data_IF_452543056486
#
_entry.id   IF_452543056486
#
_cell.length_a   1.000
_cell.length_b   1.000
_cell.length_c   1.000
_cell.angle_alpha   90.00
_cell.angle_beta   90.00
_cell.angle_gamma   90.00
#
_symmetry.space_group_name_H-M   'P 1'
#
loop_
_entity.id
_entity.type
_entity.pdbx_description
1 polymer ?
#
# COMPACT_ATOMS: atom_id res chain seq x y z
N UNK A 1 -28.88 34.41 11.91
CA UNK A 1 -29.99 34.76 11.24
C UNK A 1 -30.02 34.69 9.51
N UNK A 2 -30.71 33.50 9.39
CA UNK A 2 -31.19 32.99 7.95
C UNK A 2 -32.23 34.18 8.05
N UNK A 3 -32.62 34.97 6.77
CA UNK A 3 -33.79 35.82 6.62
C UNK A 3 -34.83 35.45 5.87
N UNK A 4 -35.70 34.91 6.07
CA UNK A 4 -36.87 34.29 5.94
C UNK A 4 -38.13 35.14 4.22
N UNK A 5 -38.57 34.31 3.54
CA UNK A 5 -38.64 35.44 2.24
C UNK A 5 -40.41 36.15 2.65
N UNK A 6 -40.07 37.13 2.52
CA UNK A 6 -41.11 38.10 2.87
C UNK A 6 -42.77 37.76 2.61
N UNK A 7 -43.22 37.67 3.86
CA UNK A 7 -45.23 38.12 3.71
C UNK A 7 -45.49 38.39 2.84
N UNK A 8 -46.38 37.00 1.45
CA UNK A 8 -47.09 38.01 0.33
C UNK A 8 -46.90 37.38 -1.04
N UNK A 9 -46.16 36.17 -0.98
CA UNK A 9 -45.90 35.73 -2.28
C UNK A 9 -46.90 34.51 -2.34
N UNK A 10 -47.74 34.54 -2.98
CA UNK A 10 -48.83 33.31 -3.51
C UNK A 10 -47.83 32.60 -4.19
N UNK A 11 -47.47 31.11 -4.20
CA UNK A 11 -46.39 30.24 -4.62
C UNK A 11 -47.54 30.19 -5.92
N UNK A 12 -46.86 30.92 -7.28
CA UNK A 12 -47.25 30.38 -8.68
C UNK A 12 -46.29 29.66 -9.22
N UNK A 13 -46.63 28.34 -9.46
CA UNK A 13 -45.75 27.07 -9.92
C UNK A 13 -45.16 26.26 -8.49
N UNK A 14 -45.58 25.03 -8.77
CA UNK A 14 -45.02 24.09 -7.88
C UNK A 14 -43.03 24.18 -8.39
N UNK A 15 -42.16 24.87 -7.59
CA UNK A 15 -40.91 25.20 -7.34
C UNK A 15 -40.81 23.87 -6.29
N UNK A 16 -40.25 22.46 -6.24
CA UNK A 16 -39.83 22.19 -5.30
C UNK A 16 -39.08 22.84 -4.39
N UNK A 17 -38.91 23.45 -3.45
CA UNK A 17 -37.93 24.15 -2.23
C UNK A 17 -36.33 23.02 -2.40
N UNK A 18 -35.65 23.64 -3.14
CA UNK A 18 -34.20 23.23 -3.58
C UNK A 18 -33.61 24.05 -3.12
N UNK A 19 -32.47 22.58 -1.96
CA UNK A 19 -31.88 23.21 -0.81
C UNK A 19 -30.09 23.05 -1.55
N UNK A 20 -29.32 23.75 -1.04
CA UNK A 20 -27.81 23.24 -0.97
C UNK A 20 -27.92 22.04 -0.17
N UNK A 21 -26.55 21.00 -1.38
CA UNK A 21 -26.18 20.20 0.20
C UNK A 21 -25.64 20.82 1.37
N UNK A 22 -25.48 19.34 2.15
CA UNK A 22 -24.35 19.94 3.43
C UNK A 22 -23.31 18.89 3.56
N UNK A 23 -22.14 19.23 3.67
CA UNK A 23 -20.95 18.39 4.05
C UNK A 23 -20.25 18.73 5.22
N UNK A 24 -19.57 17.41 5.62
CA UNK A 24 -18.82 17.54 6.48
C UNK A 24 -17.46 16.70 6.22
N UNK A 25 -16.06 16.76 6.88
CA UNK A 25 -15.16 16.81 6.36
C UNK A 25 -13.79 16.67 7.28
N UNK A 26 -13.30 15.43 7.73
CA UNK A 26 -11.70 15.48 8.53
C UNK A 26 -10.83 14.67 8.27
N UNK A 27 -9.71 14.76 8.41
CA UNK A 27 -8.37 13.79 8.41
C UNK A 27 -8.46 12.91 9.63
N UNK A 28 -8.25 11.85 9.58
CA UNK A 28 -8.10 10.71 10.74
C UNK A 28 -6.98 10.76 11.00
N UNK A 29 -6.27 11.76 11.62
CA UNK A 29 -4.56 11.91 12.32
C UNK A 29 -4.02 10.61 12.86
N UNK A 30 -4.41 9.50 13.30
CA UNK A 30 -3.47 8.37 13.41
C UNK A 30 -3.15 7.58 12.63
N UNK A 31 -3.14 7.51 11.51
CA UNK A 31 -2.88 6.40 10.52
C UNK A 31 -2.93 6.66 8.98
N UNK A 32 -3.56 7.97 9.00
CA UNK A 32 -3.86 8.33 7.72
C UNK A 32 -3.80 9.16 6.82
N UNK A 33 -1.87 8.93 6.91
CA UNK A 33 -1.22 9.32 5.47
C UNK A 33 0.49 7.92 5.14
N UNK A 34 -0.04 7.51 3.89
CA UNK A 34 0.78 6.36 3.49
C UNK A 34 1.55 7.20 2.72
N UNK A 35 3.26 7.21 2.67
CA UNK A 35 3.94 7.71 1.48
C UNK A 35 4.35 6.16 0.29
N UNK A 36 3.76 7.27 -0.76
CA UNK A 36 3.57 6.06 -1.79
C UNK A 36 5.18 6.50 -2.51
N UNK A 37 5.59 5.51 -2.68
CA UNK A 37 7.53 5.32 -3.61
C UNK A 37 7.14 4.84 -4.80
N UNK A 38 7.98 5.56 -5.40
CA UNK A 38 7.98 4.86 -7.06
C UNK A 38 9.94 4.70 -7.07
N UNK A 39 10.29 3.64 -7.63
CA UNK A 39 11.51 3.08 -7.79
C UNK A 39 12.04 3.45 -9.38
N UNK A 40 13.04 4.40 -9.60
CA UNK A 40 13.46 4.66 -10.68
C UNK A 40 14.49 3.65 -10.92
N UNK A 41 14.18 2.57 -12.54
CA UNK A 41 15.21 1.07 -12.41
C UNK A 41 16.88 1.62 -12.90
N UNK A 42 16.82 2.35 -13.67
CA UNK A 42 18.02 2.86 -14.27
C UNK A 42 18.79 3.62 -13.41
N UNK A 43 18.01 4.39 -12.63
CA UNK A 43 18.95 4.90 -11.26
C UNK A 43 19.15 4.10 -9.76
N UNK A 44 18.28 3.01 -9.89
CA UNK A 44 17.98 2.51 -8.28
C UNK A 44 17.84 3.39 -7.22
N UNK A 45 17.13 4.50 -7.40
CA UNK A 45 16.54 5.33 -6.49
C UNK A 45 15.21 5.14 -6.36
N UNK A 46 14.77 5.15 -5.08
CA UNK A 46 13.61 5.16 -4.61
C UNK A 46 13.16 6.55 -4.20
N UNK A 47 12.44 7.06 -4.72
CA UNK A 47 11.66 8.19 -4.36
C UNK A 47 10.32 8.08 -3.70
N UNK A 48 10.23 9.37 -2.92
CA UNK A 48 8.68 9.48 -2.84
C UNK A 48 8.01 10.51 -3.92
N UNK A 49 6.90 10.17 -4.19
CA UNK A 49 6.32 10.76 -5.48
C UNK A 49 4.96 11.43 -5.33
N UNK A 50 4.41 11.38 -3.30
CA UNK A 50 3.28 11.71 -3.10
C UNK A 50 2.92 10.91 -1.92
N UNK A 51 1.60 10.68 -1.67
CA UNK A 51 1.09 9.94 0.04
C UNK A 51 -0.20 9.95 -0.35
N UNK A 52 -0.96 8.70 0.26
CA UNK A 52 -2.16 8.28 0.01
C UNK A 52 -3.07 8.76 1.40
N UNK A 53 -3.88 9.66 1.50
CA UNK A 53 -4.09 9.93 2.55
C UNK A 53 -5.81 9.45 3.08
N UNK A 54 -5.94 8.82 4.33
CA UNK A 54 -7.62 8.40 4.73
C UNK A 54 -8.14 9.45 4.85
N UNK A 55 -9.19 9.92 4.15
CA UNK A 55 -10.33 10.94 4.72
C UNK A 55 -11.42 10.40 4.81
N UNK A 56 -12.11 11.03 5.98
CA UNK A 56 -13.81 10.88 6.48
C UNK A 56 -14.46 11.82 5.20
N UNK A 57 -15.29 11.26 4.99
CA UNK A 57 -16.34 12.28 4.06
C UNK A 57 -17.68 12.29 4.81
N UNK A 58 -19.23 13.57 4.22
CA UNK A 58 -19.94 13.07 5.06
C UNK A 58 -20.90 13.96 3.85
N UNK A 59 -21.90 13.83 3.40
CA UNK A 59 -22.89 14.52 2.33
C UNK A 59 -23.87 13.96 3.29
N UNK A 60 -25.27 15.25 2.62
CA UNK A 60 -26.72 15.00 2.65
C UNK A 60 -26.91 16.32 1.73
N UNK A 61 -27.96 15.64 1.25
CA UNK A 61 -29.29 16.70 0.71
C UNK A 61 -30.33 16.52 1.14
N UNK A 62 -31.48 17.56 1.92
CA UNK A 62 -32.25 17.36 2.80
C UNK A 62 -33.29 16.73 1.77
N UNK A 63 -33.33 17.47 0.24
CA UNK A 63 -34.31 16.92 -0.65
C UNK A 63 -33.95 15.85 -1.24
N UNK A 64 -32.93 15.06 -1.05
CA UNK A 64 -32.70 13.83 -1.75
C UNK A 64 -32.18 13.69 -2.81
N UNK A 65 -31.91 14.52 -3.39
CA UNK A 65 -31.42 14.94 -5.12
C UNK A 65 -30.25 15.01 -4.91
N UNK A 66 -29.23 14.64 -4.31
CA UNK A 66 -27.53 14.52 -4.15
C UNK A 66 -27.00 13.96 -5.62
N UNK A 67 -26.62 14.61 -6.27
CA UNK A 67 -26.33 14.52 -7.72
C UNK A 67 -24.47 13.99 -7.66
N UNK A 68 -23.87 14.79 -7.43
CA UNK A 68 -22.15 14.23 -7.40
C UNK A 68 -21.55 15.29 -6.14
N UNK A 69 -20.49 13.70 -5.86
CA UNK A 69 -19.88 14.35 -4.72
C UNK A 69 -18.30 14.06 -4.84
N UNK A 70 -17.35 14.36 -4.10
CA UNK A 70 -15.93 14.17 -4.43
C UNK A 70 -14.79 14.88 -3.87
N UNK A 71 -13.58 14.58 -4.04
CA UNK A 71 -12.75 15.42 -4.04
C UNK A 71 -11.66 15.97 -4.86
N UNK A 72 -11.52 17.34 -4.75
CA UNK A 72 -10.83 18.06 -5.46
C UNK A 72 -9.47 18.92 -4.60
N UNK A 73 -8.54 18.25 -5.67
CA UNK A 73 -6.85 18.15 -4.98
C UNK A 73 -6.01 19.01 -5.62
N UNK A 74 -6.51 19.46 -6.49
CA UNK A 74 -5.60 20.70 -7.39
C UNK A 74 -6.39 21.84 -7.10
N UNK A 75 -7.82 22.39 -6.66
CA UNK A 75 -8.67 23.12 -6.24
C UNK A 75 -8.51 23.99 -7.89
N UNK A 76 -9.21 23.06 -8.55
CA UNK A 76 -9.23 23.55 -9.91
C UNK A 76 -10.86 24.48 -9.85
N UNK A 77 -11.66 23.07 -8.66
CA UNK A 77 -13.56 23.58 -9.01
C UNK A 77 -14.00 22.52 -9.52
N UNK A 78 -13.42 21.15 -10.11
CA UNK A 78 -13.77 20.17 -10.72
C UNK A 78 -12.89 19.05 -9.58
N UNK A 79 -14.45 17.86 -9.27
CA UNK A 79 -13.81 16.59 -8.69
C UNK A 79 -13.16 16.10 -9.89
N UNK A 80 -12.21 16.09 -8.73
CA UNK A 80 -10.76 14.50 -9.33
C UNK A 80 -11.21 13.20 -8.96
N UNK A 81 -11.92 13.33 -7.74
CA UNK A 81 -11.79 11.84 -7.15
C UNK A 81 -13.01 11.93 -6.92
N UNK A 82 -14.37 11.06 -7.68
CA UNK A 82 -15.56 10.41 -7.34
C UNK A 82 -15.83 9.97 -6.20
N UNK A 83 -16.80 9.90 -5.36
CA UNK A 83 -16.85 9.52 -4.07
C UNK A 83 -18.82 9.25 -4.41
N UNK A 84 -19.21 8.27 -4.18
CA UNK A 84 -20.49 7.45 -3.95
C UNK A 84 -21.29 7.10 -2.86
N UNK A 85 -20.77 6.50 -1.77
CA UNK A 85 -20.66 7.03 -0.57
C UNK A 85 -21.20 8.07 0.14
N UNK A 86 -22.81 8.62 0.61
CA UNK A 86 -22.97 9.61 1.22
C UNK A 86 -22.56 10.00 2.59
N UNK A 87 -21.23 8.65 3.51
CA UNK A 87 -20.51 8.81 4.43
C UNK A 87 -19.50 8.15 4.27
N UNK A 88 -18.11 8.12 4.72
CA UNK A 88 -17.76 7.08 4.89
C UNK A 88 -15.96 7.66 4.84
N UNK A 89 -14.76 6.65 4.59
CA UNK A 89 -13.66 7.09 4.47
C UNK A 89 -13.02 6.91 3.05
N UNK A 90 -12.44 7.89 2.12
CA UNK A 90 -11.99 7.31 1.17
C UNK A 90 -10.80 7.69 1.06
N UNK A 91 -9.56 6.65 0.75
CA UNK A 91 -8.16 7.18 0.25
C UNK A 91 -7.91 8.00 -0.90
N UNK A 92 -7.31 9.06 -0.93
CA UNK A 92 -7.27 9.95 -2.19
C UNK A 92 -5.24 10.06 -1.96
N UNK A 93 -4.70 9.98 -3.09
CA UNK A 93 -3.22 9.87 -3.67
C UNK A 93 -2.77 11.75 -3.65
N UNK A 94 -2.30 12.03 -2.87
CA UNK A 94 -1.69 13.44 -3.09
C UNK A 94 -0.59 13.50 -3.75
N UNK A 95 -0.25 14.23 -4.99
CA UNK A 95 0.85 14.39 -5.38
C UNK A 95 2.32 15.37 -4.54
N UNK A 96 3.36 14.93 -4.51
CA UNK A 96 4.17 15.72 -3.89
C UNK A 96 4.65 17.03 -4.05
N UNK A 97 4.08 17.49 -5.32
CA UNK A 97 4.09 18.85 -5.76
C UNK A 97 2.86 19.91 -5.37
N UNK A 98 1.51 19.61 -4.87
CA UNK A 98 0.54 19.55 -3.71
C UNK A 98 1.15 20.08 -2.50
N UNK A 99 2.32 19.70 -2.15
CA UNK A 99 2.58 19.65 -0.85
C UNK A 99 3.41 20.94 -0.66
N UNK A 100 3.39 21.96 0.83
CA UNK A 100 4.15 22.63 0.64
C UNK A 100 4.96 22.98 2.41
N UNK A 101 6.44 22.76 2.47
CA UNK A 101 6.83 23.31 3.86
C UNK A 101 6.82 24.60 4.49
N UNK A 102 6.25 24.08 5.69
CA UNK A 102 5.98 25.02 6.86
C UNK A 102 7.22 25.78 6.97
N UNK A 103 7.28 27.22 6.87
CA UNK A 103 8.36 27.99 6.92
C UNK A 103 8.79 27.96 8.46
N UNK A 104 9.68 27.94 8.69
CA UNK A 104 11.01 27.73 9.70
C UNK A 104 11.29 28.88 10.08
N UNK A 105 11.44 29.78 11.10
CA UNK A 105 12.05 30.82 11.22
C UNK A 105 13.84 30.56 11.71
N UNK A 106 13.37 29.41 12.38
CA UNK A 106 14.67 28.85 13.16
C UNK A 106 15.52 27.93 12.24
N UNK A 107 15.08 27.33 11.39
CA UNK A 107 15.88 26.43 10.48
C UNK A 107 15.46 26.56 9.46
N UNK A 108 15.82 27.83 8.23
CA UNK A 108 15.08 28.73 6.94
C UNK A 108 15.02 27.41 6.38
N UNK A 109 16.39 26.85 6.13
CA UNK A 109 16.53 25.56 4.87
C UNK A 109 15.81 24.21 5.68
N UNK A 110 15.14 23.87 5.62
CA UNK A 110 14.99 22.54 7.08
C UNK A 110 13.43 22.75 6.36
N UNK A 111 12.96 21.69 5.99
CA UNK A 111 11.24 21.17 6.50
C UNK A 111 11.19 20.74 7.55
N UNK A 112 10.42 21.02 8.36
CA UNK A 112 10.45 20.30 9.73
C UNK A 112 9.29 19.66 9.69
N UNK A 113 8.20 20.14 9.12
CA UNK A 113 6.72 19.86 8.98
C UNK A 113 6.21 20.18 6.74
N UNK A 114 5.35 19.58 6.71
CA UNK A 114 4.56 20.26 5.56
C UNK A 114 2.89 20.23 5.43
N UNK A 115 2.39 20.96 4.60
CA UNK A 115 0.88 20.88 4.54
C UNK A 115 0.09 20.84 3.25
N UNK A 116 -0.80 20.57 3.20
CA UNK A 116 -1.82 20.52 1.59
C UNK A 116 -2.95 20.93 1.91
N UNK A 117 -3.84 21.15 1.03
CA UNK A 117 -4.75 21.43 1.00
C UNK A 117 -5.77 21.44 -0.23
N UNK A 118 -6.69 20.12 0.07
CA UNK A 118 -7.62 19.92 -0.79
C UNK A 118 -9.05 20.48 -0.70
N UNK A 119 -10.02 20.20 -1.33
CA UNK A 119 -11.77 20.45 -1.43
C UNK A 119 -11.88 18.88 -1.22
N UNK A 120 -13.69 19.38 -0.69
CA UNK A 120 -14.47 17.95 -0.88
C UNK A 120 -15.56 18.97 -1.29
N UNK A 121 -16.39 18.05 -2.80
CA UNK A 121 -17.33 19.04 -3.58
C UNK A 121 -18.75 18.55 -3.31
N UNK A 122 -19.52 18.71 -3.13
CA UNK A 122 -21.21 18.12 -3.10
C UNK A 122 -22.25 19.53 -3.96
N UNK A 123 -22.64 18.31 -5.11
CA UNK A 123 -23.54 18.93 -6.11
C UNK A 123 -24.78 18.22 -6.27
N UNK A 124 -25.94 19.25 -6.48
CA UNK A 124 -27.47 18.58 -6.27
C UNK A 124 -27.55 18.49 -7.71
N UNK A 125 -28.33 17.82 -8.13
CA UNK A 125 -29.56 17.45 -9.31
C UNK A 125 -29.79 18.94 -9.85
N UNK A 126 -29.96 20.06 -9.50
CA UNK A 126 -30.25 21.47 -9.86
C UNK A 126 -28.84 22.10 -10.06
N UNK A 127 -27.65 21.82 -9.73
CA UNK A 127 -26.79 22.41 -9.60
C UNK A 127 -26.10 23.13 -8.77
N UNK A 128 -26.62 23.19 -7.83
CA UNK A 128 -26.66 23.75 -6.20
C UNK A 128 -25.30 23.01 -5.67
N UNK A 129 -24.06 23.87 -5.68
CA UNK A 129 -22.78 22.89 -5.26
C UNK A 129 -22.41 23.91 -3.64
N UNK A 130 -21.98 23.03 -3.00
CA UNK A 130 -20.79 23.49 -1.29
C UNK A 130 -19.88 22.64 -1.59
N UNK A 131 -18.69 23.56 -0.99
CA UNK A 131 -17.17 22.91 -0.88
C UNK A 131 -16.78 23.07 0.65
N UNK A 132 -15.92 22.32 0.66
CA UNK A 132 -15.35 22.53 2.48
C UNK A 132 -13.41 22.02 2.16
N UNK A 133 -12.66 23.30 2.57
CA UNK A 133 -11.64 22.69 2.42
C UNK A 133 -10.50 21.63 3.74
N UNK A 134 -10.08 20.78 3.64
CA UNK A 134 -9.47 20.02 4.52
C UNK A 134 -7.82 20.55 4.37
N UNK A 135 -7.08 21.20 5.55
CA UNK A 135 -5.85 21.15 5.89
C UNK A 135 -5.12 19.75 6.23
N UNK A 136 -4.27 18.97 5.67
CA UNK A 136 -3.91 17.95 6.15
C UNK A 136 -2.37 18.29 6.51
N UNK A 137 -1.79 17.90 6.95
CA UNK A 137 -0.37 18.39 8.46
C UNK A 137 0.44 17.08 7.49
N UNK A 138 1.56 16.62 7.71
CA UNK A 138 2.29 15.55 7.55
C UNK A 138 4.03 15.96 7.95
N UNK A 139 4.49 15.45 8.65
CA UNK A 139 5.53 15.27 8.74
C UNK A 139 6.52 15.84 7.44
N UNK A 140 8.02 15.85 7.00
CA UNK A 140 8.49 15.76 5.97
C UNK A 140 8.23 14.77 5.53
N UNK A 141 8.24 14.66 4.05
CA UNK A 141 8.40 13.02 3.12
C UNK A 141 10.01 12.51 3.64
N UNK A 142 9.92 11.76 3.77
CA UNK A 142 11.46 10.48 3.69
C UNK A 142 12.02 11.30 2.34
N UNK A 143 13.11 11.49 2.61
CA UNK A 143 13.98 11.59 1.32
C UNK A 143 14.12 10.35 0.36
N UNK A 144 14.63 10.53 -0.73
CA UNK A 144 14.94 9.77 -1.82
C UNK A 144 16.64 8.96 -1.35
N UNK A 145 16.77 8.14 -1.11
CA UNK A 145 17.62 7.48 -1.01
C UNK A 145 18.35 5.98 -2.16
N UNK A 146 19.26 6.78 -2.73
CA UNK A 146 20.44 5.02 -3.14
C UNK A 146 20.34 3.87 -2.21
N UNK A 147 19.41 3.06 -3.13
CA UNK A 147 19.16 1.70 -2.19
C UNK A 147 17.63 1.70 -1.87
N UNK A 148 17.04 0.09 -1.42
CA UNK A 148 16.06 -0.33 -1.12
C UNK A 148 15.37 0.12 0.15
N UNK A 149 14.17 0.24 0.34
CA UNK A 149 13.16 0.01 1.04
C UNK A 149 13.05 -1.20 0.06
N UNK A 150 12.63 -2.39 0.94
CA UNK A 150 12.00 -2.99 0.39
C UNK A 150 10.74 -3.24 -0.85
N UNK A 151 10.85 -3.05 -2.21
CA UNK A 151 9.52 -2.74 -3.03
C UNK A 151 9.11 -4.07 -2.85
N UNK A 152 9.71 -5.18 -2.46
CA UNK A 152 9.05 -6.36 -2.19
C UNK A 152 9.00 -6.66 -0.90
N UNK A 153 7.77 -6.89 -0.17
CA UNK A 153 7.66 -7.65 0.98
C UNK A 153 7.34 -9.47 1.20
N UNK A 154 8.21 -9.72 2.31
CA UNK A 154 8.13 -11.13 1.95
C UNK A 154 7.77 -11.68 3.57
N UNK A 155 7.00 -12.29 3.93
CA UNK A 155 7.37 -13.14 5.28
C UNK A 155 7.65 -14.52 4.95
N UNK A 156 8.01 -14.53 6.01
CA UNK A 156 9.00 -16.53 6.43
C UNK A 156 8.00 -17.25 7.72
N UNK A 157 7.19 -18.29 7.64
CA UNK A 157 7.14 -18.98 8.84
C UNK A 157 7.49 -20.42 8.71
N UNK A 158 7.30 -21.03 9.70
CA UNK A 158 7.23 -22.52 9.98
C UNK A 158 6.18 -23.00 9.27
N UNK A 159 6.61 -24.04 8.43
CA UNK A 159 6.12 -24.88 7.19
C UNK A 159 4.94 -25.90 7.92
N UNK A 160 4.70 -25.64 9.75
CA UNK A 160 3.91 -26.92 10.54
C UNK A 160 4.35 -28.15 10.20
N UNK A 161 5.21 -28.68 9.50
CA UNK A 161 6.27 -30.02 9.56
C UNK A 161 6.72 -30.51 10.38
N UNK A 162 6.76 -31.51 10.89
CA UNK A 162 7.80 -32.17 11.63
C UNK A 162 8.89 -32.08 10.83
N UNK A 163 9.97 -31.53 11.37
CA UNK A 163 11.67 -31.91 11.43
C UNK A 163 11.93 -33.41 11.48
N UNK A 164 12.59 -34.25 10.36
CA UNK A 164 12.94 -35.72 10.68
C UNK A 164 14.40 -35.88 10.38
N UNK A 165 15.04 -36.90 10.42
CA UNK A 165 15.98 -37.63 10.12
C UNK A 165 15.96 -37.65 8.48
N UNK A 166 14.14 -37.31 7.59
CA UNK A 166 14.68 -37.95 6.09
C UNK A 166 15.24 -36.30 5.44
N UNK A 167 14.53 -36.56 4.21
CA UNK A 167 15.35 -35.60 3.20
C UNK A 167 14.51 -35.13 2.84
N UNK A 168 12.70 -34.83 3.34
CA UNK A 168 11.65 -34.11 2.25
C UNK A 168 10.87 -33.51 3.69
N UNK A 169 11.27 -32.98 4.53
CA UNK A 169 11.02 -32.04 5.39
C UNK A 169 10.60 -30.73 5.41
N UNK A 170 9.39 -30.47 4.87
CA UNK A 170 8.76 -28.67 5.16
C UNK A 170 9.46 -28.01 5.92
N UNK A 171 10.19 -27.13 5.57
CA UNK A 171 10.92 -26.12 6.82
C UNK A 171 10.27 -25.01 7.02
N UNK A 172 10.36 -23.94 5.88
CA UNK A 172 9.60 -22.70 5.82
C UNK A 172 8.55 -22.43 4.60
N UNK A 173 7.74 -21.60 4.92
CA UNK A 173 6.86 -20.66 4.26
C UNK A 173 7.18 -19.74 4.06
N UNK A 174 7.36 -19.34 3.08
CA UNK A 174 7.74 -18.20 2.22
C UNK A 174 6.43 -17.04 1.65
N UNK A 175 5.70 -16.21 1.96
CA UNK A 175 4.55 -15.58 1.21
C UNK A 175 5.15 -13.94 0.56
N UNK A 176 5.08 -13.61 -0.66
CA UNK A 176 4.96 -12.36 -1.07
C UNK A 176 3.59 -11.61 -0.42
N UNK A 177 3.77 -10.64 0.19
CA UNK A 177 2.83 -9.94 1.10
C UNK A 177 2.72 -8.61 -0.15
N UNK A 178 3.93 -7.98 -0.91
CA UNK A 178 3.91 -6.81 -1.05
C UNK A 178 5.08 -6.88 -2.83
N UNK A 179 4.67 -6.23 -3.50
CA UNK A 179 5.65 -6.56 -5.18
C UNK A 179 5.18 -6.49 -5.67
N UNK A 180 5.55 -6.24 -7.54
CA UNK A 180 5.17 -6.97 -8.53
C UNK A 180 5.89 -8.45 -8.82
N UNK A 181 5.19 -8.89 -10.05
CA UNK A 181 5.35 -10.41 -10.48
C UNK A 181 6.89 -10.37 -11.02
N UNK A 182 7.29 -11.70 -9.74
CA UNK A 182 9.01 -11.91 -10.16
C UNK A 182 9.23 -13.39 -10.58
N UNK A 183 9.51 -13.00 -11.85
CA UNK A 183 9.56 -14.50 -12.91
C UNK A 183 10.89 -15.19 -12.45
N UNK A 184 10.25 -17.28 -12.61
CA UNK A 184 10.72 -17.64 -11.50
C UNK A 184 12.25 -18.18 -12.57
N UNK A 185 12.10 -17.70 -13.26
CA UNK A 185 13.26 -18.15 -14.06
C UNK A 185 14.83 -16.66 -13.98
N UNK A 186 14.26 -15.81 -13.11
CA UNK A 186 15.01 -14.84 -12.90
C UNK A 186 15.35 -14.32 -11.21
N UNK A 187 14.84 -15.41 -10.95
CA UNK A 187 15.16 -15.46 -9.35
C UNK A 187 16.09 -16.43 -8.90
N UNK A 188 16.58 -16.31 -7.59
CA UNK A 188 17.44 -17.34 -6.52
C UNK A 188 17.14 -17.44 -5.35
N UNK A 189 16.64 -18.75 -4.80
CA UNK A 189 16.29 -18.44 -3.58
C UNK A 189 17.64 -19.61 -2.78
N UNK A 190 17.97 -18.85 -2.23
CA UNK A 190 19.10 -20.33 -0.93
C UNK A 190 18.37 -19.54 0.37
N UNK A 191 18.83 -20.57 1.39
CA UNK A 191 18.93 -20.92 2.72
C UNK A 191 20.12 -21.38 3.50
N UNK A 192 19.99 -21.04 4.40
CA UNK A 192 20.77 -21.09 5.07
C UNK A 192 20.28 -21.61 7.13
N UNK A 193 20.61 -22.95 6.90
CA UNK A 193 20.06 -24.01 8.31
C UNK A 193 21.33 -23.26 9.33
N UNK A 194 20.83 -22.85 10.35
CA UNK A 194 21.70 -22.73 11.93
C UNK A 194 23.02 -22.05 11.08
N UNK A 195 23.07 -20.58 10.55
CA UNK A 195 24.66 -20.26 10.17
C UNK A 195 25.15 -21.10 9.53
N UNK A 196 25.31 -22.60 8.59
CA UNK A 196 25.73 -23.40 8.04
C UNK A 196 25.96 -22.55 6.30
N UNK A 197 26.49 -23.32 4.96
CA UNK A 197 26.86 -22.76 4.33
C UNK A 197 25.48 -22.44 3.42
N UNK A 198 25.43 -21.57 2.83
CA UNK A 198 24.08 -21.08 1.95
C UNK A 198 24.08 -22.17 0.86
N UNK A 199 22.45 -23.28 0.67
CA UNK A 199 22.66 -23.90 -0.27
C UNK A 199 21.56 -23.17 -0.91
N UNK A 200 21.70 -23.44 -2.44
CA UNK A 200 20.71 -22.97 -3.74
C UNK A 200 19.38 -24.27 -3.18
N UNK A 201 18.08 -23.67 -3.35
CA UNK A 201 16.71 -24.15 -3.95
C UNK A 201 16.48 -24.51 -4.96
N UNK A 202 15.64 -25.62 -5.36
CA UNK A 202 15.05 -25.40 -6.84
C UNK A 202 13.97 -24.72 -6.91
N UNK A 203 13.88 -23.55 -7.95
CA UNK A 203 12.63 -22.79 -8.32
C UNK A 203 11.58 -23.90 -8.78
N UNK A 204 10.46 -23.81 -8.09
CA UNK A 204 9.53 -24.57 -9.17
C UNK A 204 9.46 -25.23 -10.32
N UNK A 205 9.28 -26.73 -10.07
CA UNK A 205 9.54 -27.63 -11.42
C UNK A 205 10.75 -27.80 -11.83
N UNK A 206 11.73 -27.33 -10.73
CA UNK A 206 13.72 -27.84 -11.02
C UNK A 206 13.77 -29.10 -10.10
N UNK A 207 14.46 -29.36 -10.17
CA UNK A 207 15.22 -30.84 -9.38
C UNK A 207 16.65 -30.99 -9.02
N UNK A 208 17.02 -31.50 -8.54
CA UNK A 208 18.66 -31.68 -8.12
C UNK A 208 19.58 -31.20 -6.77
N UNK A 209 18.84 -29.70 -6.81
CA UNK A 209 19.11 -29.21 -5.21
C UNK A 209 18.82 -29.76 -4.45
N UNK A 210 19.50 -29.35 -2.99
CA UNK A 210 19.27 -29.68 -1.42
C UNK A 210 18.06 -29.27 -0.68
N UNK A 211 17.33 -28.65 -1.75
CA UNK A 211 16.18 -27.93 -1.20
C UNK A 211 15.42 -27.93 -2.09
N UNK A 212 13.91 -28.00 -2.55
CA UNK A 212 12.80 -27.44 -3.33
C UNK A 212 11.77 -26.90 -3.58
N UNK A 213 11.68 -25.74 -3.80
CA UNK A 213 10.49 -24.85 -3.67
C UNK A 213 9.01 -25.78 -4.05
N UNK A 214 7.87 -25.69 -3.12
CA UNK A 214 6.83 -25.93 -3.83
C UNK A 214 6.02 -24.91 -3.51
N UNK A 215 5.57 -24.24 -4.71
CA UNK A 215 4.74 -23.35 -4.99
C UNK A 215 2.85 -23.25 -4.61
N UNK A 216 2.87 -22.25 -3.79
CA UNK A 216 1.20 -22.14 -3.17
C UNK A 216 0.36 -21.25 -3.84
N UNK A 217 -0.38 -21.23 -4.24
CA UNK A 217 -1.10 -19.79 -4.41
C UNK A 217 -1.68 -20.03 -6.02
N UNK A 218 -1.60 -19.04 -6.37
CA UNK A 218 -1.78 -19.43 -8.19
C UNK A 218 -0.37 -20.03 -9.04
N UNK A 219 -0.12 -21.37 -8.94
CA UNK A 219 0.73 -22.25 -9.25
C UNK A 219 0.97 -22.55 -11.35
N UNK A 220 0.02 -22.06 -11.42
CA UNK A 220 -0.69 -22.17 -12.70
C UNK A 220 0.42 -20.99 -14.25
N UNK A 221 0.95 -19.96 -13.30
CA UNK A 221 1.88 -18.97 -13.73
C UNK A 221 3.07 -19.16 -13.53
N UNK A 222 3.91 -18.27 -14.54
CA UNK A 222 5.28 -18.97 -14.30
C UNK A 222 6.13 -17.49 -13.71
N UNK A 223 5.47 -16.92 -12.29
CA UNK A 223 5.79 -15.62 -11.75
C UNK A 223 5.85 -15.99 -10.11
N UNK A 224 6.25 -15.71 -9.01
CA UNK A 224 5.64 -15.46 -7.86
C UNK A 224 5.13 -13.80 -7.90
N UNK A 225 3.81 -14.12 -7.29
CA UNK A 225 2.74 -12.56 -7.40
C UNK A 225 2.38 -12.37 -5.65
N UNK A 226 1.81 -11.30 -5.77
CA UNK A 226 1.55 -10.89 -3.98
C UNK A 226 0.70 -12.33 -3.87
N UNK A 227 0.53 -12.58 -3.12
CA UNK A 227 -0.32 -13.81 -2.10
C UNK A 227 -0.05 -14.79 -2.26
N UNK A 228 1.02 -15.18 -3.74
CA UNK A 228 1.62 -16.67 -3.46
C UNK A 228 2.75 -16.91 -2.78
N UNK A 229 3.45 -18.00 -2.51
CA UNK A 229 4.24 -18.39 -2.08
C UNK A 229 4.63 -19.37 -2.13
N UNK A 230 5.80 -20.21 -1.47
CA UNK A 230 6.90 -21.27 -1.76
C UNK A 230 6.94 -22.23 -0.04
N UNK A 231 6.78 -23.57 -0.22
CA UNK A 231 7.02 -24.18 1.11
C UNK A 231 8.48 -24.30 0.74
N UNK A 232 9.49 -24.41 1.18
CA UNK A 232 11.07 -25.12 0.86
C UNK A 232 11.18 -25.94 1.94
N UNK A 233 11.36 -27.19 1.21
CA UNK A 233 11.15 -28.40 0.97
C UNK A 233 12.81 -29.45 0.61
N UNK A 234 13.00 -30.27 1.49
CA UNK A 234 14.41 -30.88 1.81
C UNK A 234 14.37 -31.44 0.68
N UNK A 235 15.55 -31.92 -0.07
CA UNK A 235 15.60 -32.38 -1.22
C UNK A 235 17.16 -33.08 -1.18
N UNK A 236 16.92 -34.43 -0.98
CA UNK A 236 18.39 -35.30 -1.02
C UNK A 236 19.06 -34.91 0.05
N UNK A 237 18.82 -33.94 0.84
CA UNK A 237 19.79 -33.41 1.85
C UNK A 237 19.26 -33.18 3.62
N UNK A 238 19.58 -34.17 4.34
CA UNK A 238 18.99 -33.65 5.79
C UNK A 238 19.62 -32.10 6.19
N UNK A 239 18.71 -30.81 6.04
CA UNK A 239 19.53 -30.02 6.66
C UNK A 239 18.94 -29.58 7.86
N UNK A 240 18.03 -29.75 8.01
CA UNK A 240 17.29 -30.03 10.01
C UNK A 240 16.92 -31.39 10.27
N UNK A 241 17.68 -32.09 11.18
CA UNK A 241 17.18 -33.08 11.77
C UNK A 241 16.35 -33.26 12.90
N UNK A 242 15.97 -34.24 12.89
CA UNK A 242 14.64 -34.58 13.86
C UNK A 242 14.76 -34.17 15.34
N UNK A 243 14.04 -33.21 15.97
CA UNK A 243 13.79 -32.72 17.27
C UNK A 243 14.47 -31.86 17.61
N UNK A 244 14.97 -30.92 16.41
CA UNK A 244 15.98 -29.58 16.60
C UNK A 244 14.90 -28.74 15.93
N UNK A 245 14.78 -27.05 16.58
CA UNK A 245 14.17 -26.57 15.93
C UNK A 245 15.67 -25.67 15.45
N UNK A 246 15.60 -25.38 14.25
CA UNK A 246 16.69 -25.02 12.87
C UNK A 246 16.17 -23.60 12.67
N UNK A 247 17.08 -22.58 13.01
CA UNK A 247 17.11 -21.21 12.37
C UNK A 247 17.15 -21.08 10.52
N UNK A 248 16.07 -21.22 10.27
CA UNK A 248 16.65 -21.10 8.83
C UNK A 248 16.09 -19.65 7.90
N UNK A 249 17.35 -19.36 7.86
CA UNK A 249 17.60 -17.79 6.67
C UNK A 249 17.66 -17.95 5.62
N UNK A 250 16.62 -17.57 4.75
CA UNK A 250 15.65 -17.30 3.52
C UNK A 250 16.69 -15.80 2.74
N UNK A 251 16.89 -16.12 1.38
CA UNK A 251 17.89 -14.96 1.13
C UNK A 251 17.17 -15.46 -0.37
N UNK A 252 16.22 -14.24 -1.35
CA UNK A 252 16.07 -14.02 -2.14
C UNK A 252 16.85 -13.24 -3.32
N UNK A 253 17.41 -13.96 -4.46
CA UNK A 253 18.23 -12.64 -5.00
C UNK A 253 17.55 -12.60 -6.43
N UNK A 254 17.74 -11.48 -7.32
CA UNK A 254 16.93 -11.17 -8.91
C UNK A 254 18.83 -11.82 -9.21
N UNK A 255 18.84 -12.82 -10.31
CA UNK A 255 19.98 -13.14 -11.27
C UNK A 255 20.49 -12.55 -12.08
N UNK A 256 19.17 -12.09 -12.64
CA UNK A 256 19.55 -10.55 -13.73
C UNK A 256 20.72 -9.59 -13.58
N UNK A 257 20.26 -9.01 -12.42
CA UNK A 257 21.25 -8.01 -11.62
C UNK A 257 21.66 -8.21 -10.54
N UNK A 258 22.55 -9.44 -9.95
CA UNK A 258 22.66 -10.28 -9.33
C UNK A 258 22.83 -9.33 -7.82
N UNK A 259 21.40 -8.81 -7.49
CA UNK A 259 21.02 -8.49 -6.20
C UNK A 259 20.22 -8.66 -5.54
N UNK A 260 20.13 -8.75 -4.12
CA UNK A 260 19.59 -9.47 -3.42
C UNK A 260 18.12 -8.55 -3.02
N UNK A 261 16.64 -9.38 -3.75
CA UNK A 261 15.44 -8.87 -3.03
C UNK A 261 14.90 -9.03 -2.13
N UNK A 262 15.35 -10.12 -1.28
CA UNK A 262 14.86 -9.55 -0.43
C UNK A 262 15.69 -11.11 1.02
N UNK A 263 15.87 -10.31 2.42
CA UNK A 263 16.07 -11.59 3.47
C UNK A 263 15.04 -11.67 4.61
N UNK A 264 14.78 -13.04 5.03
CA UNK A 264 14.18 -13.38 6.24
C UNK A 264 14.80 -14.28 7.01
N UNK A 265 14.30 -14.69 8.22
CA UNK A 265 14.82 -15.70 8.73
C UNK A 265 13.56 -15.65 9.32
N UNK A 266 13.21 -17.65 9.95
CA UNK A 266 12.83 -17.90 10.37
C UNK A 266 12.85 -19.57 10.92
N UNK A 267 12.28 -20.44 11.40
CA UNK A 267 12.23 -21.40 12.03
C UNK A 267 11.89 -22.70 11.39
N UNK A 268 12.32 -23.91 11.79
CA UNK A 268 11.65 -25.34 11.10
C UNK A 268 11.76 -26.05 12.37
N UNK A 269 11.05 -26.58 12.65
CA UNK A 269 10.54 -27.40 14.02
C UNK A 269 9.93 -28.84 13.80
#
# INVERSE_FOLDING_TARGET
TISPEAEGQTPTSTSMLNHVPSIDVFQYTQSGIEEYWVMDPLTNTSSVIGANVSLYHAAIDVDGDLANMGWDIDLDGTIDQNVSDHSGFSTVFIPTSAWHAYPSHQMPNSILSQMTSIAFIAIDASGNAVSQFLHINSPPFSPAYIGMLPIYQFSAEDANGETTSGTDDNLVRVTMSQGGDLNWASISVKISVDNAAPVTCDNPGATGGSCGLVEFGSTSDQVWSVGDGVTIVETGQNLCDAGQTCEVRVTITDTREGRTVDERTSFAE
#
